data_IF_246819889343
#
_entry.id   IF_246819889343
#
_cell.length_a   1.000
_cell.length_b   1.000
_cell.length_c   1.000
_cell.angle_alpha   90.00
_cell.angle_beta   90.00
_cell.angle_gamma   90.00
#
_symmetry.space_group_name_H-M   'P 1'
#
loop_
_entity.id
_entity.type
_entity.pdbx_description
1 polymer ?
#
# COMPACT_ATOMS: atom_id res chain seq x y z
N UNK A 1 4.74 -6.31 -38.48
CA UNK A 1 4.37 -6.46 -37.94
C UNK A 1 5.30 -6.20 -36.75
N UNK A 2 5.64 -4.90 -36.30
CA UNK A 2 6.99 -4.84 -35.24
C UNK A 2 6.43 -5.44 -33.72
N UNK A 3 7.04 -6.56 -33.64
CA UNK A 3 6.79 -7.18 -31.70
C UNK A 3 8.12 -6.06 -31.35
N UNK A 4 7.20 -5.23 -30.32
CA UNK A 4 8.06 -4.64 -29.47
C UNK A 4 9.00 -5.44 -28.90
N UNK A 5 10.39 -5.31 -28.98
CA UNK A 5 10.93 -6.49 -28.26
C UNK A 5 11.08 -6.46 -26.79
N UNK A 6 10.83 -7.93 -26.34
CA UNK A 6 10.57 -7.77 -24.82
C UNK A 6 12.11 -7.66 -24.20
N UNK A 7 12.13 -6.44 -22.56
CA UNK A 7 13.32 -5.87 -22.55
C UNK A 7 13.38 -6.65 -21.00
N UNK A 8 14.30 -7.36 -21.48
CA UNK A 8 13.97 -8.25 -20.10
C UNK A 8 14.63 -7.57 -18.84
N UNK A 9 15.09 -6.16 -18.80
CA UNK A 9 15.36 -5.37 -17.70
C UNK A 9 14.19 -5.26 -16.74
N UNK A 10 13.03 -5.29 -17.71
CA UNK A 10 11.97 -4.47 -16.92
C UNK A 10 11.07 -5.83 -16.29
N UNK A 11 11.30 -7.15 -16.98
CA UNK A 11 10.44 -8.44 -16.10
C UNK A 11 11.43 -8.62 -15.02
N UNK A 12 12.75 -8.35 -14.91
CA UNK A 12 13.67 -8.40 -13.68
C UNK A 12 13.05 -7.20 -12.57
N UNK A 13 12.75 -6.00 -12.75
CA UNK A 13 12.69 -5.39 -12.34
C UNK A 13 11.59 -5.79 -11.23
N UNK A 14 10.40 -6.15 -12.57
CA UNK A 14 9.00 -6.21 -11.39
C UNK A 14 9.07 -8.02 -10.71
N UNK A 15 10.24 -8.56 -11.21
CA UNK A 15 10.37 -9.66 -10.28
C UNK A 15 10.80 -9.32 -9.20
N UNK A 16 12.00 -8.16 -8.49
CA UNK A 16 12.56 -8.07 -7.66
C UNK A 16 11.10 -7.34 -6.91
N UNK A 17 10.34 -5.97 -7.47
CA UNK A 17 9.79 -5.69 -7.08
C UNK A 17 8.31 -6.27 -5.98
N UNK A 18 8.01 -7.19 -6.60
CA UNK A 18 7.30 -8.46 -5.97
C UNK A 18 7.38 -9.00 -5.42
N UNK A 19 8.63 -9.24 -5.17
CA UNK A 19 9.91 -9.93 -4.36
C UNK A 19 9.74 -9.27 -2.54
N UNK A 20 10.25 -8.17 -2.74
CA UNK A 20 9.91 -6.99 -1.81
C UNK A 20 8.27 -7.06 -1.80
N UNK A 21 7.15 -6.85 -2.17
CA UNK A 21 5.88 -6.62 -1.73
C UNK A 21 5.60 -7.65 -0.70
N UNK A 22 5.62 -9.11 -1.40
CA UNK A 22 5.76 -10.22 -0.33
C UNK A 22 6.83 -10.16 0.90
N UNK A 23 7.56 -9.87 0.76
CA UNK A 23 7.96 -9.58 1.94
C UNK A 23 8.24 -9.15 2.84
N UNK A 24 7.56 -7.77 2.63
CA UNK A 24 7.21 -6.57 3.44
C UNK A 24 5.55 -6.93 4.30
N UNK A 25 4.78 -7.86 3.13
CA UNK A 25 3.55 -8.36 3.91
C UNK A 25 3.91 -9.40 5.63
N UNK A 26 5.13 -10.41 4.47
CA UNK A 26 5.76 -11.16 6.25
C UNK A 26 6.41 -10.24 6.94
N UNK A 27 6.91 -9.40 6.95
CA UNK A 27 7.94 -8.13 8.37
C UNK A 27 6.58 -7.36 8.30
N UNK A 28 5.86 -6.92 8.08
CA UNK A 28 4.57 -5.78 8.55
C UNK A 28 4.00 -6.89 9.49
N UNK A 29 3.35 -8.25 9.39
CA UNK A 29 3.10 -8.71 11.03
C UNK A 29 4.07 -8.63 11.96
N UNK A 30 5.11 -8.64 11.93
CA UNK A 30 6.32 -8.78 13.40
C UNK A 30 6.92 -7.43 13.40
N UNK A 31 6.12 -6.07 12.84
CA UNK A 31 6.99 -4.74 12.94
C UNK A 31 6.97 -4.30 14.55
N UNK A 32 6.16 -4.06 15.35
CA UNK A 32 6.10 -3.71 16.86
C UNK A 32 6.95 -4.93 17.45
N UNK A 33 7.69 -6.16 17.00
CA UNK A 33 8.28 -6.96 17.51
C UNK A 33 9.76 -6.93 17.49
N UNK A 34 10.32 -6.46 16.53
CA UNK A 34 11.78 -6.43 16.21
C UNK A 34 11.77 -5.00 15.10
N UNK A 35 12.69 -3.86 15.91
CA UNK A 35 13.32 -2.78 15.07
C UNK A 35 13.70 -2.92 13.48
N UNK A 36 14.33 -4.16 13.70
CA UNK A 36 15.07 -4.57 12.02
C UNK A 36 13.74 -4.56 11.37
N UNK A 37 12.68 -5.51 11.79
CA UNK A 37 12.04 -5.42 10.94
C UNK A 37 10.75 -4.21 10.26
N UNK A 38 10.84 -2.98 11.31
CA UNK A 38 10.90 -1.86 11.15
C UNK A 38 11.46 -1.03 9.82
N UNK A 39 12.63 -0.99 9.69
CA UNK A 39 13.72 -0.48 9.17
C UNK A 39 13.47 -1.34 7.37
N UNK A 40 13.59 -2.36 7.95
CA UNK A 40 13.62 -3.65 6.90
C UNK A 40 12.36 -3.19 5.79
N UNK A 41 11.16 -3.30 6.53
CA UNK A 41 9.93 -2.76 6.36
C UNK A 41 9.84 -0.97 5.44
N UNK A 42 10.12 -0.16 6.57
CA UNK A 42 10.54 1.68 6.03
C UNK A 42 11.61 1.87 4.21
N UNK A 43 12.17 0.75 4.32
CA UNK A 43 13.20 0.50 3.18
C UNK A 43 12.32 0.01 1.48
N UNK A 44 11.85 -0.88 2.24
CA UNK A 44 10.70 -1.43 0.92
C UNK A 44 9.56 -0.14 0.90
N UNK A 45 8.91 -0.08 1.80
CA UNK A 45 8.11 0.64 1.70
C UNK A 45 8.00 2.22 0.68
N UNK A 46 9.05 2.88 1.18
CA UNK A 46 9.29 4.26 0.57
C UNK A 46 9.46 3.87 -1.12
N UNK A 47 10.03 3.22 -1.65
CA UNK A 47 9.69 3.09 -2.79
C UNK A 47 9.16 1.62 -3.80
N UNK A 48 8.61 0.91 -3.31
CA UNK A 48 8.06 -0.40 -4.24
C UNK A 48 6.86 -0.11 -4.75
N UNK A 49 5.78 0.66 -3.73
CA UNK A 49 4.59 1.36 -4.79
C UNK A 49 4.68 1.97 -5.75
N UNK A 50 5.37 3.36 -5.16
CA UNK A 50 6.01 4.54 -6.30
C UNK A 50 6.46 3.16 -7.54
N UNK A 51 7.77 2.41 -7.38
CA UNK A 51 8.01 1.85 -8.18
C UNK A 51 7.36 0.81 -9.17
N UNK A 52 6.28 0.20 -8.83
CA UNK A 52 5.41 -0.56 -9.55
C UNK A 52 3.78 0.63 -10.79
N UNK A 53 3.81 1.82 -9.91
CA UNK A 53 2.86 2.42 -10.74
C UNK A 53 3.59 3.33 -11.45
N UNK A 54 5.00 3.37 -11.15
CA UNK A 54 5.52 4.42 -12.21
C UNK A 54 6.07 3.24 -13.86
N UNK A 55 6.01 2.08 -13.17
CA UNK A 55 6.38 0.48 -14.49
C UNK A 55 5.21 1.06 -15.12
N UNK A 56 4.18 0.81 -14.41
CA UNK A 56 2.80 0.48 -14.57
C UNK A 56 2.43 1.72 -15.59
N UNK A 57 2.48 2.61 -15.39
CA UNK A 57 2.32 3.93 -16.14
C UNK A 57 2.95 3.82 -17.82
N UNK A 58 4.48 3.99 -17.42
CA UNK A 58 5.40 4.03 -18.81
C UNK A 58 4.75 2.17 -19.44
N UNK A 59 4.63 1.04 -18.98
CA UNK A 59 3.08 0.11 -20.03
C UNK A 59 2.54 0.29 -20.29
N UNK A 60 1.52 1.74 -19.97
CA UNK A 60 -0.11 2.11 -20.60
C UNK A 60 -0.23 2.96 -21.51
N UNK A 61 1.33 3.71 -21.40
CA UNK A 61 0.87 4.31 -22.73
C UNK A 61 0.76 4.31 -23.63
N UNK A 62 0.52 2.98 -24.48
CA UNK A 62 0.25 2.61 -25.64
C UNK A 62 -1.76 2.72 -25.21
N UNK A 63 -2.23 2.24 -24.59
CA UNK A 63 -3.42 2.28 -24.39
C UNK A 63 -4.10 3.31 -24.03
N UNK A 64 -3.56 4.41 -23.13
CA UNK A 64 -3.90 5.83 -22.61
C UNK A 64 -4.07 6.68 -24.33
N UNK A 65 -3.13 6.44 -24.71
CA UNK A 65 -3.21 7.10 -26.14
C UNK A 65 -3.72 6.45 -27.56
N UNK A 66 -4.59 5.73 -27.17
CA UNK A 66 -5.55 5.37 -28.14
C UNK A 66 -6.19 6.10 -28.60
N UNK A 67 -7.23 6.36 -29.91
CA UNK A 67 -8.23 7.60 -29.65
C UNK A 67 -8.87 7.08 -29.07
N UNK A 68 -9.96 5.94 -28.65
CA UNK A 68 -10.89 5.23 -27.68
C UNK A 68 -9.84 4.28 -26.76
N UNK A 69 -10.87 4.57 -25.76
CA UNK A 69 -10.45 3.62 -24.99
C UNK A 69 -10.42 2.44 -25.00
N UNK A 70 -10.11 1.08 -24.63
CA UNK A 70 -9.96 -0.24 -25.07
C UNK A 70 -10.15 -0.66 -23.86
N UNK A 71 -11.68 -0.81 -23.68
CA UNK A 71 -12.09 -1.12 -22.11
C UNK A 71 -11.76 -2.58 -21.82
N UNK A 72 -11.42 -3.55 -23.06
CA UNK A 72 -11.39 -4.84 -23.27
C UNK A 72 -9.83 -5.19 -22.23
N UNK A 73 -8.86 -4.22 -22.37
CA UNK A 73 -7.62 -3.95 -21.74
C UNK A 73 -7.73 -3.85 -20.54
N UNK A 74 -8.35 -3.16 -20.14
CA UNK A 74 -9.12 -2.08 -18.56
C UNK A 74 -9.43 -2.89 -17.81
N UNK A 75 -10.89 -3.23 -18.22
CA UNK A 75 -11.84 -3.73 -17.37
C UNK A 75 -11.03 -5.12 -16.79
N UNK A 76 -10.14 -5.95 -16.75
CA UNK A 76 -9.83 -7.01 -16.55
C UNK A 76 -9.25 -6.43 -15.37
N UNK A 77 -8.51 -5.47 -14.79
CA UNK A 77 -8.14 -4.82 -13.49
C UNK A 77 -9.15 -4.49 -12.59
N UNK A 78 -10.48 -4.21 -13.10
CA UNK A 78 -11.50 -4.44 -12.44
C UNK A 78 -12.51 -5.63 -11.53
N UNK A 79 -12.42 -6.56 -12.94
CA UNK A 79 -12.88 -7.63 -12.25
C UNK A 79 -11.90 -8.54 -11.40
N UNK A 80 -10.31 -8.10 -11.70
CA UNK A 80 -9.86 -9.05 -10.87
C UNK A 80 -9.66 -8.10 -9.85
N UNK A 81 -9.82 -7.01 -9.61
CA UNK A 81 -9.93 -5.99 -8.16
C UNK A 81 -11.39 -6.62 -7.02
N UNK A 82 -12.34 -6.90 -7.82
CA UNK A 82 -13.50 -7.71 -6.76
C UNK A 82 -13.12 -8.86 -7.17
N UNK A 83 -12.92 -9.67 -7.79
CA UNK A 83 -12.42 -11.24 -7.14
C UNK A 83 -11.39 -11.19 -6.09
N UNK A 84 -10.11 -10.88 -5.98
CA UNK A 84 -9.12 -10.52 -5.00
C UNK A 84 -9.95 -10.27 -3.65
N UNK A 85 -10.74 -8.80 -3.56
CA UNK A 85 -11.17 -8.05 -2.79
C UNK A 85 -11.88 -9.39 -2.12
N UNK A 86 -12.93 -10.01 -2.66
CA UNK A 86 -14.06 -10.90 -2.09
C UNK A 86 -13.07 -12.59 -1.80
N UNK A 87 -12.45 -12.67 -2.40
CA UNK A 87 -10.82 -13.84 -2.38
C UNK A 87 -10.58 -13.63 -1.09
N UNK A 88 -10.10 -12.28 -0.73
CA UNK A 88 -9.24 -12.23 0.51
C UNK A 88 -10.43 -12.30 1.69
N UNK A 89 -11.73 -11.60 1.38
CA UNK A 89 -12.73 -11.57 2.10
C UNK A 89 -13.34 -12.87 3.17
N UNK A 90 -13.58 -14.23 1.89
CA UNK A 90 -13.36 -15.37 2.26
C UNK A 90 -12.45 -16.17 2.61
N UNK A 91 -11.20 -15.51 2.81
CA UNK A 91 -9.88 -16.52 4.02
C UNK A 91 -10.00 -15.95 4.94
N UNK A 92 -10.22 -14.78 5.09
CA UNK A 92 -10.48 -13.91 6.14
C UNK A 92 -11.64 -14.68 7.20
N UNK A 93 -12.70 -14.24 6.48
CA UNK A 93 -14.31 -14.97 6.94
C UNK A 93 -14.05 -16.32 7.83
N UNK A 94 -12.91 -17.18 6.97
CA UNK A 94 -12.85 -18.52 7.63
C UNK A 94 -12.43 -18.59 9.07
N UNK A 95 -11.26 -17.39 9.25
CA UNK A 95 -10.78 -16.97 10.89
C UNK A 95 -11.51 -16.76 11.73
N UNK A 96 -11.88 -15.68 11.00
CA UNK A 96 -13.16 -14.76 11.83
C UNK A 96 -14.40 -14.91 11.00
N UNK A 97 -15.82 -15.13 11.50
CA UNK A 97 -17.14 -15.54 10.99
C UNK A 97 -17.83 -14.15 11.49
N UNK A 98 -17.39 -13.20 12.31
CA UNK A 98 -18.16 -12.32 12.97
C UNK A 98 -18.06 -10.93 11.68
N UNK A 99 -16.44 -11.30 10.76
CA UNK A 99 -16.15 -9.64 9.70
C UNK A 99 -17.14 -9.93 8.59
N UNK A 100 -17.54 -8.23 8.74
CA UNK A 100 -18.47 -7.93 7.80
C UNK A 100 -18.09 -7.69 6.46
N UNK A 101 -18.47 -7.96 4.97
CA UNK A 101 -18.18 -7.42 3.78
C UNK A 101 -18.55 -5.99 3.37
N UNK A 102 -17.14 -5.37 3.33
CA UNK A 102 -17.67 -3.63 2.95
C UNK A 102 -17.60 -3.53 1.79
N UNK A 103 -17.97 -3.98 0.95
CA UNK A 103 -17.49 -3.29 -0.41
C UNK A 103 -17.00 -2.38 -0.99
N UNK A 104 -16.94 -0.93 -0.26
CA UNK A 104 -16.77 0.45 -0.32
C UNK A 104 -15.35 0.95 0.38
N UNK A 105 -14.86 0.28 1.35
CA UNK A 105 -13.93 0.16 1.65
C UNK A 105 -12.54 -0.75 1.47
N UNK A 106 -12.07 -0.22 0.43
CA UNK A 106 -11.11 -0.82 -0.15
C UNK A 106 -9.70 -0.52 0.37
N UNK A 107 -8.93 -1.91 1.10
CA UNK A 107 -7.71 -2.27 1.58
C UNK A 107 -7.12 -3.06 1.58
N UNK A 108 -5.59 -3.26 1.65
CA UNK A 108 -4.67 -4.09 1.31
C UNK A 108 -3.96 -3.98 0.36
N UNK A 109 -4.47 -5.27 -0.75
CA UNK A 109 -3.20 -5.22 -1.68
C UNK A 109 -4.42 -4.96 -3.02
N UNK A 110 -5.66 -5.04 -3.02
CA UNK A 110 -6.69 -4.86 -4.23
C UNK A 110 -6.92 -3.46 -4.29
N UNK A 111 -6.28 -2.40 -3.62
CA UNK A 111 -6.43 -1.20 -4.15
C UNK A 111 -6.01 -0.82 -5.51
N UNK A 112 -4.98 -1.67 -5.65
CA UNK A 112 -3.58 -1.44 -6.87
C UNK A 112 -3.93 -1.58 -8.22
N UNK A 113 -5.19 -2.61 -8.08
CA UNK A 113 -6.00 -2.77 -9.31
C UNK A 113 -6.86 -2.21 -9.99
N UNK A 114 -7.69 -1.74 -8.84
CA UNK A 114 -8.76 -0.50 -8.55
C UNK A 114 -7.69 1.13 -8.95
N UNK A 115 -6.54 1.42 -8.75
CA UNK A 115 -6.07 2.25 -8.55
C UNK A 115 -5.59 2.29 -10.32
N UNK A 116 -4.88 1.03 -11.30
CA UNK A 116 -4.15 1.11 -12.60
C UNK A 116 -5.93 1.33 -13.23
N UNK A 117 -7.13 0.59 -13.26
CA UNK A 117 -8.07 1.05 -13.93
C UNK A 117 -7.83 2.52 -13.59
N UNK A 118 -8.25 3.40 -12.35
CA UNK A 118 -8.68 4.90 -11.90
C UNK A 118 -7.88 5.73 -13.34
N UNK A 119 -6.56 5.24 -12.71
CA UNK A 119 -5.35 5.92 -13.16
C UNK A 119 -4.98 5.93 -14.64
N UNK A 120 -5.33 4.72 -15.44
CA UNK A 120 -5.61 4.71 -17.20
C UNK A 120 -6.54 5.59 -17.43
N UNK A 121 -8.07 5.61 -16.82
CA UNK A 121 -9.01 6.18 -17.25
C UNK A 121 -8.54 7.62 -17.35
N UNK A 122 -8.42 8.50 -15.89
CA UNK A 122 -7.95 9.55 -15.78
C UNK A 122 -6.53 10.16 -16.67
N UNK A 123 -5.88 9.50 -16.99
CA UNK A 123 -5.07 9.82 -17.71
C UNK A 123 -5.09 9.87 -18.94
N UNK A 124 -5.90 9.17 -19.40
CA UNK A 124 -6.92 8.70 -21.00
C UNK A 124 -7.50 10.14 -21.25
N UNK A 125 -8.64 10.11 -20.26
CA UNK A 125 -9.74 11.74 -20.11
C UNK A 125 -8.11 13.16 -20.78
N UNK A 126 -7.62 13.05 -19.37
CA UNK A 126 -6.48 14.01 -19.70
C UNK A 126 -4.99 14.72 -20.54
N UNK A 127 -5.47 13.14 -21.60
CA UNK A 127 -4.33 13.19 -22.43
C UNK A 127 -4.67 14.24 -23.38
N UNK A 128 -5.09 15.16 -23.44
CA UNK A 128 -5.62 16.47 -24.50
C UNK A 128 -4.58 17.63 -23.52
N UNK A 129 -4.66 17.48 -22.37
CA UNK A 129 -3.63 18.84 -21.71
C UNK A 129 -2.35 18.49 -21.66
N UNK A 130 -1.90 19.86 -21.50
CA UNK A 130 -0.50 19.97 -22.08
C UNK A 130 0.22 19.16 -20.34
N UNK A 131 1.38 18.12 -20.79
CA UNK A 131 1.72 17.00 -19.50
C UNK A 131 2.00 18.14 -18.12
N UNK A 132 2.54 19.27 -18.59
CA UNK A 132 3.26 20.07 -17.62
C UNK A 132 2.20 20.55 -16.66
N UNK A 133 0.97 20.92 -17.00
CA UNK A 133 -0.24 21.76 -16.12
C UNK A 133 -0.89 20.19 -14.94
N UNK A 134 -0.97 19.10 -15.86
CA UNK A 134 -1.57 17.94 -15.33
C UNK A 134 -0.87 17.36 -14.02
N UNK A 135 0.41 17.21 -14.18
CA UNK A 135 1.70 16.97 -13.58
C UNK A 135 1.65 18.01 -12.26
N UNK A 136 1.58 19.26 -12.99
CA UNK A 136 1.71 20.19 -11.47
C UNK A 136 0.27 20.07 -10.72
N UNK A 137 -1.05 20.11 -11.60
CA UNK A 137 -2.22 20.03 -10.58
C UNK A 137 -1.92 18.45 -9.60
N UNK A 138 -1.69 17.54 -10.47
CA UNK A 138 -1.55 16.24 -9.62
C UNK A 138 -0.60 16.62 -8.62
N UNK A 139 0.60 16.97 -8.22
CA UNK A 139 1.48 17.34 -7.06
C UNK A 139 0.58 17.94 -6.31
N UNK A 140 -0.41 19.02 -7.02
CA UNK A 140 -0.73 20.30 -5.54
C UNK A 140 -2.19 19.54 -5.11
N UNK A 141 -2.78 18.86 -5.82
CA UNK A 141 -3.92 18.11 -5.41
C UNK A 141 -3.20 16.99 -4.51
N UNK A 142 -2.33 16.33 -4.58
CA UNK A 142 -1.66 15.47 -3.63
C UNK A 142 -1.05 15.64 -2.42
N UNK A 143 -0.36 17.17 -2.52
CA UNK A 143 -0.46 17.93 -1.18
C UNK A 143 -1.54 18.05 -0.28
N UNK A 144 -2.54 18.76 -0.72
CA UNK A 144 -3.33 18.99 -0.63
C UNK A 144 -4.55 18.10 0.42
N UNK A 145 -4.59 16.61 -0.23
CA UNK A 145 -6.12 15.94 -0.06
C UNK A 145 -5.90 15.46 1.52
N UNK A 146 -4.21 15.32 1.53
CA UNK A 146 -4.01 15.29 3.20
C UNK A 146 -4.38 15.66 4.11
N UNK A 147 -4.87 17.25 3.98
CA UNK A 147 -5.52 17.90 5.05
C UNK A 147 -6.92 17.75 5.20
N UNK A 148 -7.86 17.07 4.19
CA UNK A 148 -9.32 16.43 4.67
C UNK A 148 -9.11 15.28 5.42
N UNK A 149 -10.53 15.82 6.09
CA UNK A 149 -10.69 14.13 7.19
C UNK A 149 -12.06 13.69 7.06
N UNK A 150 -12.53 13.91 6.25
CA UNK A 150 -13.61 13.36 5.47
C UNK A 150 -13.62 11.85 4.33
N UNK A 151 -12.47 12.16 4.16
CA UNK A 151 -12.16 11.55 2.66
C UNK A 151 -11.07 9.51 2.66
N UNK A 152 -11.69 9.28 3.51
CA UNK A 152 -11.32 8.12 4.21
C UNK A 152 -11.16 6.54 3.21
N UNK A 153 -11.11 5.55 3.52
CA UNK A 153 -10.83 4.43 2.93
C UNK A 153 -11.77 4.46 1.83
N UNK A 154 -12.87 5.26 1.53
CA UNK A 154 -13.68 5.22 0.10
C UNK A 154 -13.11 4.91 -0.70
N UNK A 155 -13.24 4.28 -1.76
CA UNK A 155 -12.89 3.31 -2.68
C UNK A 155 -11.24 3.72 -3.09
N UNK A 156 -10.08 3.86 -1.78
CA UNK A 156 -9.13 3.82 -1.61
C UNK A 156 -8.47 5.75 -2.31
N UNK A 157 -9.14 6.28 -2.48
CA UNK A 157 -8.72 7.69 -2.91
C UNK A 157 -7.74 8.42 -2.52
N UNK A 158 -7.52 8.34 -1.35
CA UNK A 158 -6.01 8.90 -0.86
C UNK A 158 -5.21 8.13 -1.62
N UNK A 159 -4.93 6.96 -1.52
CA UNK A 159 -3.87 6.21 -2.11
C UNK A 159 -3.43 6.50 -3.62
N UNK A 160 -5.05 6.94 -4.38
CA UNK A 160 -5.13 6.70 -6.32
C UNK A 160 -4.39 8.42 -6.25
N UNK A 161 -5.22 9.14 -5.35
CA UNK A 161 -4.49 10.74 -5.83
C UNK A 161 -3.00 11.40 -5.22
N UNK A 162 -2.66 10.35 -3.87
CA UNK A 162 -1.18 10.57 -3.35
C UNK A 162 -0.34 9.69 -4.07
N UNK A 163 -0.56 8.78 -5.13
CA UNK A 163 0.20 8.19 -6.08
C UNK A 163 0.22 7.97 -7.73
N UNK A 164 -1.04 8.67 -7.91
CA UNK A 164 -1.11 9.33 -9.06
C UNK A 164 0.11 9.86 -10.10
N UNK A 165 0.94 10.80 -9.21
CA UNK A 165 1.53 11.72 -9.66
C UNK A 165 3.08 10.81 -10.05
N UNK A 166 3.48 9.47 -9.44
CA UNK A 166 4.16 8.26 -10.18
C UNK A 166 3.94 7.59 -10.90
N UNK A 167 2.75 7.22 -11.23
CA UNK A 167 1.99 6.56 -12.30
C UNK A 167 2.20 7.97 -13.44
N UNK A 168 1.42 8.82 -13.51
CA UNK A 168 1.66 9.93 -14.51
C UNK A 168 3.28 10.19 -15.25
N UNK A 169 4.25 10.69 -14.05
CA UNK A 169 5.71 10.50 -14.29
C UNK A 169 6.25 9.01 -15.10
N UNK A 170 5.68 8.37 -15.08
CA UNK A 170 5.88 6.95 -15.30
C UNK A 170 5.58 7.13 -16.87
N UNK A 171 4.45 7.43 -17.23
CA UNK A 171 3.61 7.62 -18.53
C UNK A 171 4.42 8.79 -19.22
N UNK A 172 4.97 9.22 -18.88
CA UNK A 172 5.56 10.83 -19.19
C UNK A 172 6.89 10.30 -20.50
N UNK A 173 7.36 9.64 -19.28
CA UNK A 173 8.83 8.66 -19.78
C UNK A 173 8.65 7.98 -20.94
N UNK A 174 9.93 7.66 -21.88
CA UNK A 174 9.85 6.26 -22.41
C UNK A 174 11.22 5.65 -22.56
N UNK A 175 10.46 4.09 -22.24
CA UNK A 175 11.57 2.96 -21.76
C UNK A 175 12.67 3.31 -22.37
N UNK A 176 13.18 3.69 -24.01
CA UNK A 176 14.47 3.49 -24.15
C UNK A 176 15.23 4.57 -23.36
N UNK A 177 14.63 5.75 -23.25
CA UNK A 177 15.21 6.91 -22.38
C UNK A 177 15.35 6.58 -20.72
N UNK A 178 14.75 5.68 -20.46
CA UNK A 178 15.41 5.64 -19.25
C UNK A 178 16.32 4.44 -19.18
N UNK A 179 15.81 3.53 -20.01
CA UNK A 179 16.99 2.64 -20.03
C UNK A 179 18.18 2.82 -20.19
N UNK A 180 18.51 3.86 -21.05
CA UNK A 180 19.92 4.59 -21.28
C UNK A 180 20.04 5.37 -20.42
N UNK A 181 19.54 6.26 -19.56
CA UNK A 181 19.99 7.06 -18.09
C UNK A 181 20.19 6.32 -17.39
N UNK A 182 19.26 5.46 -16.96
CA UNK A 182 19.67 4.40 -15.93
C UNK A 182 21.23 3.05 -16.67
N UNK A 183 21.65 3.50 -17.57
CA UNK A 183 22.86 2.23 -17.70
C UNK A 183 24.36 3.32 -17.40
N UNK A 184 24.30 4.31 -17.07
CA UNK A 184 24.91 4.95 -16.92
C UNK A 184 26.07 4.32 -15.73
N UNK A 185 27.49 4.35 -15.54
CA UNK A 185 28.09 3.96 -14.66
C UNK A 185 28.61 5.00 -13.20
N UNK A 186 28.19 5.94 -13.64
CA UNK A 186 28.12 7.02 -12.44
C UNK A 186 26.94 6.91 -11.80
N UNK A 187 25.40 7.12 -12.80
CA UNK A 187 24.24 6.75 -11.77
C UNK A 187 24.11 5.39 -11.01
N UNK A 188 25.23 4.50 -11.18
CA UNK A 188 25.09 3.53 -10.89
C UNK A 188 25.77 3.63 -9.25
N UNK A 189 26.58 4.10 -9.39
CA UNK A 189 27.80 4.55 -8.12
C UNK A 189 26.86 4.93 -7.10
N UNK A 190 26.28 6.60 -8.04
CA UNK A 190 25.31 7.09 -7.20
C UNK A 190 24.15 6.39 -6.45
N UNK A 191 23.25 5.60 -7.10
CA UNK A 191 22.39 4.36 -6.52
C UNK A 191 23.12 4.03 -5.71
N UNK A 192 24.14 3.00 -5.64
CA UNK A 192 25.12 2.48 -4.45
C UNK A 192 24.82 3.24 -3.24
N UNK A 193 25.90 4.68 -3.57
CA UNK A 193 25.84 5.53 -2.55
C UNK A 193 24.11 6.17 -1.59
N UNK A 194 23.17 6.02 -2.30
CA UNK A 194 21.86 6.77 -1.43
C UNK A 194 21.16 5.44 -1.10
N UNK A 195 21.32 4.25 -1.51
CA UNK A 195 20.60 2.90 -1.03
C UNK A 195 21.63 2.29 0.35
N UNK A 196 23.17 2.73 0.41
CA UNK A 196 23.97 2.84 1.67
C UNK A 196 23.25 3.79 2.42
N UNK A 197 23.24 4.93 2.07
CA UNK A 197 22.39 5.89 3.03
C UNK A 197 21.24 5.79 3.66
N UNK A 198 20.36 5.53 2.42
CA UNK A 198 19.59 5.15 3.35
C UNK A 198 18.93 3.69 4.39
N UNK A 199 20.05 2.77 3.61
CA UNK A 199 19.89 1.51 4.70
C UNK A 199 20.74 1.85 6.45
N UNK A 200 21.69 2.69 6.19
CA UNK A 200 21.98 3.37 7.02
C UNK A 200 21.23 3.47 7.81
N UNK A 201 20.57 4.87 7.03
CA UNK A 201 19.68 5.45 8.15
C UNK A 201 18.05 4.98 8.98
N UNK A 202 17.90 3.59 7.98
CA UNK A 202 17.26 2.78 8.58
C UNK A 202 17.57 2.33 9.71
N UNK A 203 19.00 1.84 9.64
CA UNK A 203 19.28 0.95 10.83
C UNK A 203 19.83 1.51 12.06
N UNK A 204 19.90 2.67 11.73
CA UNK A 204 20.41 3.44 12.95
C UNK A 204 19.45 4.40 13.41
N UNK A 205 18.22 4.66 13.22
CA UNK A 205 17.27 5.03 13.51
C UNK A 205 15.33 4.71 13.22
N UNK A 206 15.31 3.27 13.46
CA UNK A 206 14.37 2.73 13.12
C UNK A 206 13.08 3.73 13.31
N UNK A 207 12.61 3.64 14.68
CA UNK A 207 11.10 4.66 14.87
C UNK A 207 11.08 5.80 14.48
N UNK A 208 12.77 6.40 13.93
CA UNK A 208 12.19 7.70 13.02
C UNK A 208 11.93 7.86 11.73
N UNK A 209 12.27 6.73 11.05
CA UNK A 209 11.48 6.43 9.43
C UNK A 209 10.66 5.83 9.86
N UNK A 210 10.51 5.29 10.78
CA UNK A 210 8.89 4.49 10.63
C UNK A 210 7.99 5.81 11.04
N UNK A 211 8.29 6.68 11.97
CA UNK A 211 7.45 7.73 12.25
C UNK A 211 6.45 7.91 10.97
N UNK A 212 7.15 7.93 9.84
CA UNK A 212 6.90 8.85 8.68
C UNK A 212 6.12 7.80 7.85
N UNK A 213 5.90 6.70 8.64
CA UNK A 213 4.71 5.51 7.76
C UNK A 213 3.67 6.21 6.87
N UNK A 214 2.83 7.43 7.36
CA UNK A 214 1.84 7.90 7.22
C UNK A 214 1.68 8.47 5.41
N UNK A 215 3.07 8.96 5.43
CA UNK A 215 3.61 9.76 4.25
C UNK A 215 4.12 8.53 3.82
N UNK A 216 4.47 7.82 3.79
CA UNK A 216 5.32 6.31 2.89
C UNK A 216 4.44 5.54 2.53
N UNK A 217 3.16 5.20 3.35
CA UNK A 217 1.92 4.42 2.68
C UNK A 217 0.60 5.50 1.76
N UNK A 218 1.07 6.50 2.22
CA UNK A 218 -0.33 7.42 1.64
C UNK A 218 -1.50 6.97 1.39
N UNK A 219 -2.10 6.00 2.75
CA UNK A 219 -3.06 5.29 3.07
C UNK A 219 -3.97 6.13 4.04
N UNK A 220 -3.55 7.08 4.63
CA UNK A 220 -3.88 8.04 5.74
C UNK A 220 -3.71 9.39 5.04
N UNK A 221 -4.51 10.55 6.08
CA UNK A 221 -4.58 11.78 6.07
C UNK A 221 -3.16 11.93 7.17
N UNK A 222 -3.20 13.53 6.96
CA UNK A 222 -2.42 13.67 7.45
C UNK A 222 -2.42 14.31 9.52
N UNK A 223 -3.79 13.79 9.94
CA UNK A 223 -3.78 13.48 11.35
C UNK A 223 -3.44 12.75 12.11
N UNK A 224 -3.08 11.59 11.02
CA UNK A 224 -2.35 10.29 11.84
C UNK A 224 -1.16 10.61 11.88
N UNK A 225 -0.39 11.63 12.09
CA UNK A 225 1.13 11.87 12.32
C UNK A 225 1.00 12.70 13.37
N UNK A 226 1.09 11.93 14.64
CA UNK A 226 1.50 12.19 16.20
C UNK A 226 2.68 13.49 15.87
N UNK A 227 2.65 14.83 15.61
CA UNK A 227 3.18 15.94 15.44
C UNK A 227 4.25 16.23 17.13
N UNK A 228 3.29 14.90 17.69
CA UNK A 228 3.98 15.34 19.55
C UNK A 228 5.45 14.42 19.83
N UNK A 229 4.76 13.50 19.34
CA UNK A 229 6.29 12.58 18.83
C UNK A 229 7.47 12.49 18.02
N UNK A 230 7.47 13.90 17.05
CA UNK A 230 8.50 14.20 15.98
C UNK A 230 9.91 13.95 16.71
N UNK A 231 10.74 12.99 16.01
CA UNK A 231 12.13 12.19 16.60
C UNK A 231 13.13 13.38 16.18
N UNK A 232 12.67 14.16 15.76
CA UNK A 232 13.90 15.47 15.36
C UNK A 232 13.60 16.87 15.98
N UNK A 233 14.08 17.26 16.93
CA UNK A 233 13.86 18.22 17.49
C UNK A 233 14.22 19.50 16.79
N UNK A 234 15.08 19.78 15.72
CA UNK A 234 14.88 21.22 15.34
C UNK A 234 13.53 20.99 14.29
N UNK A 235 13.17 19.68 13.92
CA UNK A 235 11.79 19.85 13.25
C UNK A 235 10.68 20.01 13.84
N UNK A 236 10.38 19.50 15.29
CA UNK A 236 9.54 19.65 16.25
C UNK A 236 9.57 21.47 17.02
N UNK A 237 10.51 22.21 16.94
CA UNK A 237 10.59 23.62 17.19
C UNK A 237 10.66 24.10 15.65
N UNK A 238 10.27 24.03 14.53
CA UNK A 238 10.01 24.91 13.45
C UNK A 238 8.81 23.95 12.87
N UNK A 239 7.87 23.29 13.54
CA UNK A 239 6.52 22.93 13.38
C UNK A 239 5.76 23.45 14.57
N UNK A 240 5.24 25.06 13.86
CA UNK A 240 4.48 25.35 15.49
C UNK A 240 2.87 24.85 15.28
N UNK A 241 3.10 23.69 15.93
CA UNK A 241 1.98 23.13 16.74
C UNK A 241 1.17 23.50 18.03
N UNK A 242 0.04 23.90 18.11
CA UNK A 242 -0.79 24.09 19.47
C UNK A 242 -1.32 22.85 19.55
N UNK A 243 -1.02 22.53 20.74
CA UNK A 243 -1.72 21.29 21.16
C UNK A 243 -2.73 21.72 22.52
N UNK A 244 -4.11 22.32 22.07
CA UNK A 244 -4.87 22.80 23.02
C UNK A 244 -4.72 21.51 23.98
N UNK A 245 -4.30 21.91 25.24
CA UNK A 245 -4.49 21.16 26.44
C UNK A 245 -5.66 20.02 26.59
N UNK A 246 -5.79 18.74 26.27
CA UNK A 246 -6.13 17.99 26.71
C UNK A 246 -5.76 16.60 26.09
N UNK A 247 -5.95 15.52 26.86
CA UNK A 247 -5.34 14.55 27.06
C UNK A 247 -6.23 13.64 25.53
N UNK A 248 -5.71 13.04 24.66
CA UNK A 248 -5.79 12.21 23.43
C UNK A 248 -7.12 11.46 23.55
N UNK A 249 -8.32 11.60 23.15
CA UNK A 249 -9.52 10.47 23.49
C UNK A 249 -8.99 9.42 22.17
N UNK A 250 -8.27 8.29 23.13
CA UNK A 250 -8.10 6.94 22.78
C UNK A 250 -8.94 6.65 21.19
N UNK A 251 -10.03 7.22 21.12
CA UNK A 251 -11.15 6.76 19.42
C UNK A 251 -10.62 7.43 18.60
N UNK A 252 -9.71 8.54 18.92
CA UNK A 252 -8.61 9.34 17.03
C UNK A 252 -8.08 8.60 16.73
N UNK A 253 -7.24 8.27 17.71
CA UNK A 253 -5.99 7.59 17.69
C UNK A 253 -6.39 6.08 17.42
N UNK A 254 -7.06 5.41 17.86
CA UNK A 254 -7.91 4.21 17.23
C UNK A 254 -8.64 4.04 16.05
N UNK A 255 -9.41 5.16 15.83
CA UNK A 255 -9.62 5.07 13.82
C UNK A 255 -8.60 5.54 13.57
N UNK A 256 -7.28 6.31 13.50
CA UNK A 256 -5.71 6.30 12.67
C UNK A 256 -5.42 5.27 12.90
N UNK A 257 -5.04 4.72 13.99
CA UNK A 257 -4.38 3.03 13.69
C UNK A 257 -5.01 2.25 13.70
N UNK A 258 -5.82 2.17 13.88
CA UNK A 258 -6.99 0.60 13.17
C UNK A 258 -7.09 0.65 11.72
N UNK A 259 -6.84 1.55 11.06
CA UNK A 259 -6.91 2.54 9.61
C UNK A 259 -5.63 2.17 8.99
N UNK A 260 -4.52 2.23 9.35
CA UNK A 260 -3.12 2.35 8.90
C UNK A 260 -2.15 1.01 9.58
N UNK A 261 -2.45 0.14 8.18
CA UNK A 261 -1.89 -0.84 7.75
C UNK A 261 -2.69 -2.33 7.99
N UNK A 262 -2.20 -3.67 7.71
CA UNK A 262 -2.64 -4.84 8.25
C UNK A 262 -2.83 -5.24 9.46
N UNK A 263 -1.69 -4.99 10.40
CA UNK A 263 -2.02 -5.01 11.91
C UNK A 263 -2.92 -3.93 12.61
N UNK A 264 -3.43 -2.68 12.07
CA UNK A 264 -4.39 -2.22 12.24
C UNK A 264 -5.65 -2.76 11.97
N UNK A 265 -5.97 -3.48 11.18
CA UNK A 265 -7.00 -4.55 10.82
C UNK A 265 -7.09 -5.17 11.92
N UNK A 266 -6.06 -6.44 12.40
CA UNK A 266 -6.13 -7.66 13.63
C UNK A 266 -6.44 -6.99 14.67
N UNK A 267 -5.46 -5.64 15.27
CA UNK A 267 -6.26 -4.37 16.61
C UNK A 267 -7.72 -4.62 16.41
N UNK A 268 -8.08 -4.16 15.07
CA UNK A 268 -10.09 -4.35 15.08
C UNK A 268 -10.36 -5.29 15.69
N UNK A 269 -9.49 -6.55 15.17
CA UNK A 269 -9.67 -7.93 15.31
C UNK A 269 -9.88 -8.40 16.51
N UNK A 270 -8.85 -7.92 17.66
CA UNK A 270 -8.76 -8.44 18.91
C UNK A 270 -9.44 -7.94 19.78
N UNK A 271 -9.99 -6.18 19.26
CA UNK A 271 -10.88 -5.42 20.16
C UNK A 271 -12.38 -5.95 20.36
N UNK A 272 -12.70 -6.53 18.76
CA UNK A 272 -14.02 -7.14 18.86
C UNK A 272 -14.04 -8.72 19.00
N UNK A 273 -13.33 -9.28 19.42
CA UNK A 273 -12.96 -10.84 19.93
C UNK A 273 -13.28 -10.14 21.48
N UNK A 274 -12.61 -9.43 21.87
CA UNK A 274 -12.29 -9.01 23.46
C UNK A 274 -13.79 -8.72 24.04
N UNK A 275 -14.51 -7.93 23.20
CA UNK A 275 -15.87 -7.24 23.15
C UNK A 275 -16.83 -8.61 23.09
N UNK A 276 -16.57 -9.46 22.28
CA UNK A 276 -17.45 -10.51 22.25
C UNK A 276 -17.15 -11.57 23.49
N UNK A 277 -15.56 -11.89 23.54
CA UNK A 277 -15.66 -12.98 24.67
C UNK A 277 -15.81 -12.33 25.86
N UNK A 278 -15.90 -11.06 26.07
CA UNK A 278 -17.02 -10.47 27.11
C UNK A 278 -18.38 -10.62 27.41
N UNK A 279 -18.80 -10.42 25.83
CA UNK A 279 -20.88 -10.94 25.48
C UNK A 279 -20.99 -11.93 25.42
N UNK A 280 -19.72 -13.46 25.74
CA UNK A 280 -19.88 -14.38 25.94
C UNK A 280 -19.90 -15.05 27.16
N UNK A 281 -18.55 -14.74 27.80
CA UNK A 281 -18.84 -14.85 29.09
C UNK A 281 -19.66 -14.70 30.39
N UNK A 282 -20.67 -13.28 29.82
CA UNK A 282 -21.47 -12.72 30.83
C UNK A 282 -22.59 -13.31 30.30
N UNK A 283 -22.48 -14.70 30.57
CA UNK A 283 -23.77 -15.78 29.93
C UNK A 283 -25.37 -15.03 30.44
N UNK A 284 -26.42 -14.88 29.63
CA UNK A 284 -27.62 -14.89 29.84
C UNK A 284 -28.04 -15.10 31.60
N UNK A 285 -27.84 -13.70 31.97
CA UNK A 285 -28.39 -13.58 33.75
C UNK A 285 -29.22 -12.19 33.61
N UNK A 286 -30.28 -12.37 34.01
CA UNK A 286 -30.97 -10.62 33.76
C UNK A 286 -30.52 -10.09 34.79
N UNK A 287 -30.14 -9.31 34.06
CA UNK A 287 -29.42 -7.59 34.63
C UNK A 287 -30.51 -7.09 36.07
N UNK A 288 -30.22 -7.29 36.99
CA UNK A 288 -30.74 -6.91 38.34
C UNK A 288 -30.83 -5.45 37.67
N UNK A 289 -32.06 -4.87 37.82
CA UNK A 289 -32.74 -3.43 37.37
C UNK A 289 -31.46 -2.42 38.03
N UNK A 290 -30.90 -1.67 38.30
CA UNK A 290 -29.91 -0.85 38.93
C UNK A 290 -30.85 0.21 39.93
N UNK A 291 -30.52 -0.05 41.35
CA UNK A 291 -30.85 0.38 42.18
C UNK A 291 -30.39 1.82 42.32
N UNK A 292 -31.71 2.69 42.41
CA UNK A 292 -31.19 3.99 42.82
C UNK A 292 -30.21 5.44 41.67
N UNK A 293 -30.77 5.43 40.88
CA UNK A 293 -30.28 7.23 40.58
C UNK A 293 -29.03 7.87 40.88
N UNK A 294 -28.50 7.51 41.26
CA UNK A 294 -26.67 8.05 41.39
C UNK A 294 -26.06 7.03 40.10
N UNK A 295 -26.19 6.23 39.75
CA UNK A 295 -25.14 5.72 39.05
C UNK A 295 -25.62 5.79 37.53
N UNK A 296 -27.08 6.17 37.31
CA UNK A 296 -27.19 6.99 35.78
C UNK A 296 -27.13 8.58 35.87
N UNK A 297 -26.85 9.42 36.82
CA UNK A 297 -26.73 10.86 37.52
C UNK A 297 -24.89 10.68 37.24
N UNK A 298 -24.38 9.75 37.03
CA UNK A 298 -22.91 9.87 37.12
C UNK A 298 -23.01 9.48 35.42
N UNK A 299 -23.35 8.72 34.69
CA UNK A 299 -22.98 8.60 33.46
C UNK A 299 -23.91 9.61 32.65
N UNK A 300 -24.79 10.54 33.18
CA UNK A 300 -25.27 11.18 32.56
C UNK A 300 -24.49 12.63 32.86
N UNK A 301 -23.69 12.60 33.78
CA UNK A 301 -22.54 13.79 33.90
C UNK A 301 -21.46 13.43 33.51
N UNK A 302 -20.86 12.48 33.04
CA UNK A 302 -19.99 11.99 31.79
C UNK A 302 -20.45 12.27 30.96
N UNK A 303 -21.19 11.85 30.30
CA UNK A 303 -21.66 11.73 29.32
C UNK A 303 -21.81 13.69 28.73
N UNK A 304 -23.08 14.36 29.67
CA UNK A 304 -22.62 15.75 29.61
C UNK A 304 -21.63 16.37 29.51
N UNK A 305 -20.71 16.36 30.00
CA UNK A 305 -19.02 16.51 30.50
C UNK A 305 -18.41 16.36 28.55
N UNK A 306 -19.00 15.11 28.78
CA UNK A 306 -18.03 14.56 27.20
C UNK A 306 -18.94 15.69 26.20
N UNK A 307 -20.05 15.54 26.24
CA UNK A 307 -20.95 16.37 25.48
C UNK A 307 -20.03 18.08 25.73
N UNK A 308 -19.76 18.52 26.17
CA UNK A 308 -19.56 20.12 26.82
C UNK A 308 -18.01 20.41 26.03
N UNK A 309 -16.60 19.25 26.27
CA UNK A 309 -15.75 19.46 25.61
C UNK A 309 -15.83 19.78 24.18
N UNK A 310 -15.79 20.91 23.87
CA UNK A 310 -15.41 21.40 22.65
C UNK A 310 -14.78 20.22 21.50
N UNK A 311 -14.84 19.70 20.31
CA UNK A 311 -14.32 18.75 19.61
C UNK A 311 -13.14 19.31 19.63
N UNK A 312 -11.70 18.49 19.75
CA UNK A 312 -10.31 18.91 19.59
C UNK A 312 -10.04 18.72 18.26
N UNK A 313 -9.52 20.22 18.08
CA UNK A 313 -9.59 20.37 16.55
C UNK A 313 -8.29 20.40 16.43
N UNK A 314 -7.62 19.27 16.29
CA UNK A 314 -6.29 19.25 16.06
C UNK A 314 -5.85 19.89 14.89
N UNK A 315 -4.57 20.42 15.07
CA UNK A 315 -4.63 21.55 14.14
C UNK A 315 -3.37 20.74 12.95
N UNK A 316 -3.31 20.79 11.84
CA UNK A 316 -2.05 19.68 10.49
C UNK A 316 -1.13 20.69 10.65
N UNK A 317 -0.28 20.94 10.78
CA UNK A 317 1.09 22.05 10.33
C UNK A 317 0.64 21.78 9.10
N UNK A 318 0.48 23.64 8.52
CA UNK A 318 0.80 23.73 6.68
C UNK A 318 2.30 22.99 5.92
N UNK A 319 2.92 22.83 6.20
CA UNK A 319 4.22 22.32 6.03
C UNK A 319 4.36 20.99 5.90
N UNK A 320 3.51 20.03 6.29
CA UNK A 320 3.30 18.58 6.24
C UNK A 320 3.06 18.33 4.68
N UNK A 321 2.11 19.33 3.82
CA UNK A 321 2.38 19.37 2.48
C UNK A 321 3.60 19.46 1.78
N UNK A 322 4.84 19.93 2.30
CA UNK A 322 6.40 19.99 1.62
C UNK A 322 6.62 19.10 2.49
N UNK A 323 6.52 18.35 3.53
CA UNK A 323 7.14 16.99 4.15
C UNK A 323 6.64 16.28 3.28
N UNK A 324 5.38 15.84 2.78
CA UNK A 324 5.23 14.66 1.68
C UNK A 324 6.04 15.06 0.35
N UNK A 325 5.97 16.47 -0.38
CA UNK A 325 6.99 16.45 -1.01
C UNK A 325 8.23 16.01 -1.25
N UNK A 326 8.93 16.39 -0.21
CA UNK A 326 10.03 15.79 0.19
C UNK A 326 10.18 14.24 0.46
N UNK A 327 9.76 13.84 0.68
CA UNK A 327 9.21 11.96 0.75
C UNK A 327 8.87 12.12 -1.28
N UNK A 328 8.18 12.68 -1.79
CA UNK A 328 8.24 12.05 -3.38
C UNK A 328 9.74 12.01 -3.79
N UNK A 329 10.28 13.50 -3.50
CA UNK A 329 11.79 13.69 -3.81
C UNK A 329 12.51 11.99 -3.89
N UNK A 330 12.22 11.68 -2.18
CA UNK A 330 13.46 10.57 -1.80
C UNK A 330 12.43 9.25 -2.33
N UNK A 331 11.84 9.01 -1.88
CA UNK A 331 10.78 7.66 -2.93
C UNK A 331 11.07 7.76 -4.33
N UNK A 332 11.38 9.20 -5.26
CA UNK A 332 11.94 8.61 -6.68
C UNK A 332 13.50 8.86 -6.76
N UNK A 333 14.30 9.10 -5.91
CA UNK A 333 15.69 9.19 -5.88
C UNK A 333 15.99 7.32 -5.50
N UNK A 334 15.72 6.66 -4.44
CA UNK A 334 15.14 5.13 -3.91
C UNK A 334 14.66 4.74 -5.36
N UNK A 335 13.92 4.76 -5.79
CA UNK A 335 13.39 4.14 -7.09
C UNK A 335 14.12 4.54 -8.04
N UNK A 336 14.42 5.77 -8.55
CA UNK A 336 15.56 5.41 -9.60
C UNK A 336 17.08 4.80 -9.41
N UNK A 337 17.43 4.60 -8.39
CA UNK A 337 18.69 4.11 -7.78
C UNK A 337 18.67 2.90 -7.67
N UNK A 338 17.64 1.80 -6.79
CA UNK A 338 17.17 0.25 -7.57
C UNK A 338 16.71 -0.41 -9.18
N UNK A 339 16.43 0.93 -9.61
CA UNK A 339 15.91 0.58 -11.08
C UNK A 339 17.30 0.54 -11.64
N UNK A 340 18.11 1.42 -11.21
CA UNK A 340 19.69 1.53 -11.72
C UNK A 340 20.66 -0.04 -12.03
N UNK A 341 19.86 -0.47 -10.65
CA UNK A 341 20.75 -1.80 -10.40
C UNK A 341 19.87 -2.94 -10.75
N UNK A 342 19.21 -3.29 -11.09
CA UNK A 342 18.13 -3.97 -11.85
C UNK A 342 19.23 -4.48 -13.22
N UNK A 343 19.39 -6.03 -13.46
CA UNK A 343 20.12 -6.19 -14.54
C UNK A 343 19.65 -6.65 -15.99
N UNK A 344 20.00 -6.21 -16.78
CA UNK A 344 19.99 -5.96 -18.30
C UNK A 344 19.98 -7.17 -18.77
N UNK A 345 21.05 -8.52 -18.11
CA UNK A 345 20.62 -9.33 -18.95
C UNK A 345 19.84 -10.66 -18.92
N UNK A 346 19.33 -11.11 -19.98
CA UNK A 346 18.30 -12.29 -19.79
C UNK A 346 19.03 -13.14 -18.57
N UNK A 347 18.49 -13.37 -17.51
CA UNK A 347 18.70 -14.77 -16.69
C UNK A 347 17.03 -15.35 -16.91
N UNK A 348 17.66 -16.94 -17.31
CA UNK A 348 16.91 -17.77 -18.18
C UNK A 348 15.39 -18.02 -16.40
N UNK A 349 15.90 -18.30 -15.71
CA UNK A 349 15.05 -18.35 -14.75
C UNK A 349 14.03 -17.30 -13.78
N UNK A 350 14.77 -16.15 -13.35
CA UNK A 350 14.51 -14.93 -13.08
C UNK A 350 13.38 -14.08 -14.03
N UNK A 351 14.01 -13.97 -15.10
CA UNK A 351 13.68 -13.44 -16.02
C UNK A 351 11.91 -14.02 -16.55
N UNK A 352 11.86 -15.36 -16.34
CA UNK A 352 10.56 -15.69 -17.05
C UNK A 352 9.75 -15.98 -15.70
N UNK A 353 9.99 -15.82 -14.76
CA UNK A 353 8.94 -15.65 -13.67
C UNK A 353 8.82 -14.03 -13.46
N UNK A 354 9.65 -13.00 -13.60
CA UNK A 354 9.18 -12.08 -14.07
C UNK A 354 8.09 -11.61 -15.05
N UNK A 355 7.74 -12.41 -15.78
CA UNK A 355 6.59 -12.17 -16.61
C UNK A 355 5.32 -12.95 -16.37
N UNK A 356 5.47 -13.27 -15.13
CA UNK A 356 4.36 -13.30 -14.65
C UNK A 356 3.59 -13.21 -12.80
N UNK A 357 4.31 -11.85 -12.36
CA UNK A 357 3.87 -11.33 -11.82
C UNK A 357 2.74 -10.73 -11.03
N UNK A 358 1.88 -10.60 -12.19
CA UNK A 358 0.50 -10.46 -12.05
C UNK A 358 -0.42 -11.75 -10.90
N UNK A 359 0.18 -12.59 -11.54
CA UNK A 359 -0.21 -14.14 -10.32
C UNK A 359 0.29 -13.84 -9.06
N UNK A 360 1.69 -13.65 -8.76
CA UNK A 360 2.18 -13.83 -7.73
C UNK A 360 1.21 -12.42 -6.73
N UNK A 361 1.09 -11.10 -7.39
CA UNK A 361 0.75 -9.85 -6.99
C UNK A 361 -0.95 -10.60 -6.37
N UNK A 362 -1.82 -11.53 -7.61
CA UNK A 362 -2.96 -11.89 -6.79
C UNK A 362 -2.88 -12.48 -5.94
N UNK A 363 -2.44 -13.53 -5.68
CA UNK A 363 -2.19 -15.00 -5.07
C UNK A 363 -1.74 -14.52 -3.92
N UNK A 364 -0.75 -14.01 -3.51
CA UNK A 364 0.37 -13.68 -2.44
C UNK A 364 -0.21 -13.25 -1.40
N UNK A 365 -1.13 -12.31 -1.16
CA UNK A 365 -1.83 -12.49 0.47
C UNK A 365 -2.57 -13.27 0.98
N UNK A 366 -3.41 -13.91 0.09
CA UNK A 366 -4.35 -15.16 0.91
C UNK A 366 -3.50 -16.18 1.65
N UNK A 367 -2.24 -16.14 0.34
CA UNK A 367 -1.14 -17.51 0.88
C UNK A 367 -0.27 -16.83 1.99
N UNK A 368 -0.30 -15.51 2.44
CA UNK A 368 0.71 -15.05 3.52
C UNK A 368 -0.01 -15.25 4.73
N UNK A 369 -1.40 -14.78 4.72
CA UNK A 369 -2.56 -14.67 5.74
C UNK A 369 -2.95 -16.06 6.13
N UNK A 370 -3.20 -17.11 5.32
CA UNK A 370 -3.22 -18.64 5.98
C UNK A 370 -1.99 -18.97 6.55
N UNK A 371 -0.36 -18.60 6.11
CA UNK A 371 0.79 -18.41 6.70
C UNK A 371 0.67 -18.04 7.96
N UNK A 372 0.32 -16.81 8.02
CA UNK A 372 1.00 -16.17 9.79
C UNK A 372 -0.40 -16.75 10.62
N UNK A 373 -1.47 -17.14 9.92
CA UNK A 373 -2.55 -17.90 11.33
C UNK A 373 -1.84 -19.34 11.74
N UNK A 374 -0.70 -19.74 10.99
CA UNK A 374 0.23 -20.97 11.59
C UNK A 374 0.79 -20.79 12.76
N UNK A 375 0.30 -21.77 13.75
CA UNK A 375 0.93 -21.62 15.12
C UNK A 375 2.54 -21.64 15.07
N UNK A 376 2.91 -22.44 14.22
CA UNK A 376 4.33 -23.07 14.13
C UNK A 376 5.55 -22.17 13.90
N UNK A 377 4.85 -21.16 13.05
CA UNK A 377 5.25 -19.94 11.75
C UNK A 377 5.43 -18.48 13.35
N UNK A 378 4.27 -18.33 13.97
CA UNK A 378 4.27 -17.63 14.81
C UNK A 378 4.97 -17.79 16.49
N UNK A 379 5.78 -19.50 16.80
CA UNK A 379 6.54 -19.97 17.41
C UNK A 379 7.77 -19.57 17.02
N UNK A 380 8.32 -20.04 16.01
CA UNK A 380 9.50 -19.57 15.49
C UNK A 380 9.79 -18.20 15.26
N UNK A 381 8.98 -16.89 14.55
CA UNK A 381 9.39 -16.05 15.03
C UNK A 381 9.07 -15.04 16.07
N UNK A 382 8.62 -15.40 17.08
CA UNK A 382 8.67 -15.09 18.81
C UNK A 382 9.53 -15.21 19.49
N UNK A 383 10.60 -16.63 18.74
CA UNK A 383 12.36 -16.26 18.84
C UNK A 383 12.86 -15.36 18.67
N UNK A 384 12.60 -14.45 18.00
CA UNK A 384 13.65 -13.25 17.81
C UNK A 384 14.57 -13.47 16.70
N UNK A 385 15.51 -12.26 16.15
CA UNK A 385 16.61 -12.37 16.00
C UNK A 385 16.38 -12.69 14.35
N UNK A 386 17.91 -12.55 14.37
CA UNK A 386 18.01 -13.18 12.74
C UNK A 386 17.67 -14.45 11.98
N UNK A 387 17.32 -15.35 12.78
CA UNK A 387 16.18 -16.01 12.07
C UNK A 387 14.96 -16.22 11.77
N UNK A 388 14.37 -15.35 12.30
CA UNK A 388 13.26 -14.69 11.75
C UNK A 388 13.10 -14.17 10.40
N UNK A 389 14.63 -13.35 10.64
CA UNK A 389 14.80 -12.54 8.93
C UNK A 389 14.88 -13.88 7.81
N UNK A 390 15.65 -14.30 8.36
CA UNK A 390 16.19 -15.32 7.13
C UNK A 390 14.57 -16.11 7.43
N UNK A 391 14.04 -17.04 7.80
CA UNK A 391 12.72 -17.16 7.81
C UNK A 391 11.57 -16.80 6.56
N UNK A 392 12.10 -15.41 6.74
CA UNK A 392 10.77 -14.61 6.40
C UNK A 392 10.82 -14.35 4.80
N UNK A 393 12.70 -14.07 4.65
CA UNK A 393 13.18 -13.94 3.40
C UNK A 393 13.29 -15.34 2.46
N UNK A 394 13.35 -16.60 3.48
CA UNK A 394 13.17 -18.06 2.41
C UNK A 394 11.60 -18.07 2.14
N UNK A 395 10.71 -17.85 3.53
CA UNK A 395 9.15 -18.29 2.58
C UNK A 395 8.88 -16.76 1.60
N UNK A 396 9.26 -15.94 2.03
CA UNK A 396 8.62 -14.92 0.60
C UNK A 396 9.27 -15.58 -0.85
N UNK A 397 10.63 -15.87 -0.94
CA UNK A 397 11.51 -16.65 -2.27
C UNK A 397 10.75 -17.61 -2.22
N UNK A 398 9.97 -18.60 -1.71
CA UNK A 398 9.16 -19.57 -1.68
C UNK A 398 7.63 -19.09 -2.40
N UNK A 399 7.27 -18.29 -1.74
CA UNK A 399 6.05 -18.02 -2.21
C UNK A 399 5.68 -17.68 -3.33
N UNK A 400 6.87 -16.52 -3.91
CA UNK A 400 6.98 -15.65 -5.12
C UNK A 400 7.57 -16.73 -5.82
N UNK A 401 8.35 -17.93 -5.83
CA UNK A 401 8.85 -18.89 -6.71
C UNK A 401 7.50 -19.92 -7.14
N UNK A 402 6.40 -20.36 -5.95
CA UNK A 402 5.29 -20.90 -6.67
C UNK A 402 4.37 -20.46 -6.75
N UNK A 403 3.87 -18.86 -6.96
CA UNK A 403 3.21 -18.10 -7.06
C UNK A 403 3.00 -17.50 -8.96
N UNK A 404 4.93 -17.79 -9.24
CA UNK A 404 4.92 -17.56 -10.79
C UNK A 404 5.40 -18.40 -11.46
N UNK A 405 4.48 -19.45 -11.11
CA UNK A 405 4.41 -20.63 -11.68
C UNK A 405 3.35 -20.27 -12.92
N UNK A 406 3.22 -21.44 -13.90
CA UNK A 406 2.05 -21.49 -15.24
C UNK A 406 0.66 -21.95 -14.64
N UNK A 407 0.46 -23.02 -14.04
CA UNK A 407 -0.90 -22.58 -12.58
C UNK A 407 -1.25 -22.01 -12.32
N UNK A 408 -0.80 -21.14 -11.19
CA UNK A 408 -1.48 -20.12 -10.83
C UNK A 408 -2.18 -19.06 -11.72
N UNK A 409 -1.30 -18.64 -13.05
CA UNK A 409 -1.10 -17.52 -13.72
C UNK A 409 -2.10 -18.28 -15.10
N UNK A 410 -2.44 -19.23 -15.37
CA UNK A 410 -4.02 -19.52 -16.25
C UNK A 410 -4.90 -19.29 -16.16
N UNK A 411 -5.73 -19.15 -14.49
CA UNK A 411 -7.00 -18.41 -14.51
C UNK A 411 -7.01 -16.58 -14.90
N UNK A 412 -6.30 -16.18 -14.27
CA UNK A 412 -5.55 -14.80 -14.73
C UNK A 412 -5.60 -14.38 -16.34
N UNK A 413 -4.94 -15.08 -16.90
CA UNK A 413 -4.73 -15.29 -18.44
C UNK A 413 -5.61 -15.51 -19.11
N UNK A 414 -7.20 -15.80 -18.58
CA UNK A 414 -8.05 -16.24 -19.05
C UNK A 414 -9.07 -14.63 -18.99
N UNK A 415 -8.92 -13.91 -18.07
CA UNK A 415 -9.60 -12.56 -17.83
C UNK A 415 -8.94 -11.71 -18.14
N UNK A 416 -7.35 -11.37 -18.57
CA UNK A 416 -6.70 -10.74 -19.07
C UNK A 416 -6.42 -10.64 -20.45
N UNK A 417 -6.90 -11.77 -21.04
CA UNK A 417 -7.02 -12.47 -22.53
C UNK A 417 -8.39 -12.56 -22.79
N UNK A 418 -8.95 -12.01 -23.04
CA UNK A 418 -10.42 -12.08 -23.27
C UNK A 418 -10.57 -12.16 -24.89
N UNK A 419 -10.80 -13.77 -25.39
CA UNK A 419 -10.97 -13.92 -26.56
C UNK A 419 -11.56 -13.24 -27.22
N UNK A 420 -10.87 -13.11 -28.13
CA UNK A 420 -11.54 -11.80 -29.61
C UNK A 420 -12.38 -12.80 -30.12
N UNK A 421 -14.16 -13.24 -30.06
CA UNK A 421 -14.94 -13.24 -30.85
C UNK A 421 -14.15 -12.65 -32.18
N UNK A 422 -13.82 -13.68 -32.86
CA UNK A 422 -14.30 -13.70 -34.11
C UNK A 422 -15.40 -13.29 -34.96
N UNK A 423 -15.99 -12.69 -34.90
CA UNK A 423 -17.29 -12.12 -35.66
C UNK A 423 -16.70 -12.72 -37.07
N UNK A 424 -17.23 -13.99 -37.45
CA UNK A 424 -17.10 -14.29 -38.58
C UNK A 424 -18.11 -13.58 -39.44
N UNK A 425 -16.98 -12.55 -40.15
CA UNK A 425 -17.61 -12.19 -41.89
C UNK A 425 -18.82 -12.88 -41.97
N UNK A 426 -19.84 -13.46 -42.23
CA UNK A 426 -20.54 -13.44 -42.82
C UNK A 426 -20.58 -12.52 -44.26
N UNK A 427 -19.80 -12.62 -44.94
CA UNK A 427 -19.90 -12.22 -46.84
C UNK A 427 -20.40 -13.28 -47.40
N UNK A 428 -21.26 -12.79 -48.24
CA UNK A 428 -22.10 -13.17 -49.67
C UNK A 428 -23.48 -14.72 -49.23
N UNK A 429 -24.31 -14.54 -49.37
CA UNK A 429 -24.78 -14.04 -50.39
C UNK A 429 -25.97 -13.47 -50.59
#
# INVERSE_FOLDING_TARGET
MVYSERIAKWDNAKLILIFLVVLGHFLETFLEQYPVCESVYGIIYLFHMPAFLFISGMFSKKTINAEKLDWAKITPYLVLFVILDFGRFIVRYHWDPTLTFRVFRITGVSWYLFALFVMIVVTHLLRKIDPKYVFCIAIGISLIIGYSKGIGYWFALYRIVTMFPFFYLGYLWDRKKVEWALGRSWIRILAVAVLILHLFGCLYHPVKVYFWEPLLTAGTNYYSIDFDAVPYPWLQEALPYESSSGTVSDSVLEEAFADAGWQAELFDEQADVERSDAAIQNGFDEIPAPAGDLSHAIAQAELDEAASEEPVVYTVPPVTGLLRLGYYGMAFLVLFAVLSLVPKRRIPVLSKMGTRTLSVYFWHLMIVEILVHQKWLLEIVGKGGIQTIVLMLVLSAIVTGLLATKPCMAPLNWIMKPKKRTISETHEV
#
